data_IF_546259528375
#
_entry.id   IF_546259528375
#
_cell.length_a   1.000
_cell.length_b   1.000
_cell.length_c   1.000
_cell.angle_alpha   90.00
_cell.angle_beta   90.00
_cell.angle_gamma   90.00
#
_symmetry.space_group_name_H-M   'P 1'
#
loop_
_entity.id
_entity.type
_entity.pdbx_description
1 polymer ?
#
# COMPACT_ATOMS: atom_id res chain seq x y z
N UNK A 1 -32.64 -39.11 9.85
CA UNK A 1 -31.98 -38.10 10.26
C UNK A 1 -31.09 -37.50 9.90
N UNK A 2 -31.55 -36.09 8.96
CA UNK A 2 -31.01 -35.29 7.76
C UNK A 2 -30.22 -34.45 8.60
N UNK A 3 -28.82 -34.97 8.65
CA UNK A 3 -27.89 -33.38 8.89
C UNK A 3 -27.63 -32.79 7.74
N UNK A 4 -28.42 -31.52 7.63
CA UNK A 4 -28.28 -30.16 6.93
C UNK A 4 -26.50 -30.01 7.11
N UNK A 5 -25.55 -30.46 6.53
CA UNK A 5 -24.31 -29.70 6.40
C UNK A 5 -24.69 -28.46 5.90
N UNK A 6 -23.74 -27.67 7.30
CA UNK A 6 -24.21 -26.32 7.26
C UNK A 6 -22.89 -25.72 6.09
N UNK A 7 -23.73 -25.03 4.91
CA UNK A 7 -22.93 -24.18 4.00
C UNK A 7 -21.94 -23.69 4.65
N UNK A 8 -20.90 -23.25 4.42
CA UNK A 8 -19.66 -22.22 4.96
C UNK A 8 -19.73 -21.12 4.57
N UNK A 9 -19.54 -20.41 5.41
CA UNK A 9 -19.72 -18.65 4.60
C UNK A 9 -18.96 -18.73 3.70
N UNK A 10 -19.22 -18.17 2.33
CA UNK A 10 -18.73 -17.58 1.23
C UNK A 10 -17.38 -17.02 1.51
N UNK A 11 -16.48 -17.42 1.59
CA UNK A 11 -14.94 -16.99 1.29
C UNK A 11 -14.67 -16.00 0.47
N UNK A 12 -14.76 -14.76 0.84
CA UNK A 12 -15.15 -13.78 -0.13
C UNK A 12 -14.28 -13.54 -1.03
N UNK A 13 -14.61 -14.15 -2.13
CA UNK A 13 -13.80 -13.92 -3.78
C UNK A 13 -13.88 -12.52 -4.49
N UNK A 14 -12.81 -11.69 -3.70
CA UNK A 14 -12.74 -10.62 -4.01
C UNK A 14 -12.24 -10.51 -5.15
N UNK A 15 -13.14 -9.57 -6.76
CA UNK A 15 -12.34 -9.83 -7.69
C UNK A 15 -11.08 -9.22 -7.85
N UNK A 16 -10.37 -8.36 -6.45
CA UNK A 16 -9.20 -7.64 -6.78
C UNK A 16 -8.09 -8.71 -6.50
N UNK A 17 -8.88 -9.73 -6.24
CA UNK A 17 -7.38 -10.69 -5.70
C UNK A 17 -7.09 -11.45 -7.05
N UNK A 18 -8.01 -12.02 -8.21
CA UNK A 18 -7.97 -12.33 -9.11
C UNK A 18 -6.79 -11.80 -10.24
N UNK A 19 -6.18 -12.85 -10.91
CA UNK A 19 -5.04 -12.72 -11.71
C UNK A 19 -5.75 -12.10 -13.17
N UNK A 20 -5.31 -11.23 -13.66
CA UNK A 20 -5.47 -11.55 -15.26
C UNK A 20 -4.90 -12.93 -16.19
N UNK A 21 -5.17 -12.58 -17.57
CA UNK A 21 -4.50 -13.82 -18.86
C UNK A 21 -3.00 -13.97 -18.02
N UNK A 22 -1.88 -12.87 -17.74
CA UNK A 22 -1.17 -12.99 -17.37
C UNK A 22 -0.25 -13.17 -16.56
N UNK A 23 -1.23 -13.45 -15.24
CA UNK A 23 -0.95 -14.07 -14.07
C UNK A 23 -0.84 -12.70 -12.98
N UNK A 24 -1.15 -11.30 -13.49
CA UNK A 24 -0.52 -10.50 -13.17
C UNK A 24 -2.14 -10.05 -12.10
N UNK A 25 -2.05 -10.00 -10.68
CA UNK A 25 -3.27 -9.79 -9.90
C UNK A 25 -3.69 -8.31 -9.98
N UNK A 26 -5.43 -8.20 -10.32
CA UNK A 26 -5.87 -6.61 -10.40
C UNK A 26 -5.24 -5.95 -9.40
N UNK A 27 -5.25 -6.18 -8.30
CA UNK A 27 -4.75 -5.32 -7.20
C UNK A 27 -3.37 -5.07 -7.10
N UNK A 28 -2.97 -4.89 -7.96
CA UNK A 28 -1.38 -4.47 -8.65
C UNK A 28 -2.04 -3.23 -9.47
N UNK A 29 -2.91 -3.60 -10.32
CA UNK A 29 -2.90 -2.31 -11.26
C UNK A 29 -3.74 -1.07 -10.66
N UNK A 30 -4.99 -2.29 -9.65
CA UNK A 30 -5.91 -0.66 -8.53
C UNK A 30 -4.52 0.12 -7.44
N UNK A 31 -3.97 -0.72 -6.96
CA UNK A 31 -2.42 -0.20 -6.36
C UNK A 31 -2.07 1.34 -7.25
N UNK A 32 -1.50 0.87 -8.01
CA UNK A 32 -0.82 1.48 -9.00
C UNK A 32 -1.46 2.65 -9.10
N UNK A 33 -2.60 2.63 -9.85
CA UNK A 33 -4.08 3.49 -10.01
C UNK A 33 -3.71 4.36 -8.95
N UNK A 34 -3.86 4.37 -7.81
CA UNK A 34 -3.97 5.35 -6.31
C UNK A 34 -2.91 5.79 -6.21
N UNK A 35 -1.75 5.12 -6.06
CA UNK A 35 -0.56 5.70 -5.84
C UNK A 35 -0.42 6.63 -6.77
N UNK A 36 -0.76 6.44 -8.19
CA UNK A 36 -0.33 7.66 -9.37
C UNK A 36 -1.26 8.76 -9.15
N UNK A 37 -2.52 8.55 -8.68
CA UNK A 37 -3.51 9.36 -8.60
C UNK A 37 -3.07 10.27 -7.55
N UNK A 38 -2.99 9.73 -6.20
CA UNK A 38 -2.01 10.15 -5.33
C UNK A 38 -1.33 11.33 -5.34
N UNK A 39 0.05 10.62 -6.01
CA UNK A 39 1.14 11.04 -6.59
C UNK A 39 0.88 12.63 -7.43
N UNK A 40 0.14 12.52 -8.65
CA UNK A 40 -0.40 13.58 -9.47
C UNK A 40 -1.04 14.58 -8.47
N UNK A 41 -1.62 14.55 -7.41
CA UNK A 41 -2.29 15.55 -6.74
C UNK A 41 -1.18 15.85 -5.78
N UNK A 42 -0.47 15.24 -4.93
CA UNK A 42 0.28 16.46 -4.40
C UNK A 42 2.21 16.36 -5.23
N UNK A 43 2.00 16.43 -6.74
CA UNK A 43 2.91 16.98 -7.33
C UNK A 43 3.91 18.08 -7.40
N UNK A 44 3.19 19.69 -6.80
CA UNK A 44 3.79 20.85 -6.48
C UNK A 44 4.36 20.13 -4.84
N UNK A 45 4.57 18.99 -4.30
CA UNK A 45 5.08 19.31 -2.80
C UNK A 45 6.27 18.01 -3.39
N UNK A 46 6.57 18.00 -4.75
CA UNK A 46 7.89 17.06 -5.25
C UNK A 46 9.32 17.75 -4.87
N UNK A 47 9.09 19.18 -5.16
CA UNK A 47 10.03 20.17 -5.31
C UNK A 47 10.19 20.63 -3.68
N UNK A 48 9.57 20.28 -2.60
CA UNK A 48 9.50 21.05 -1.32
C UNK A 48 10.88 20.35 -0.93
N UNK A 49 11.18 21.40 0.31
CA UNK A 49 13.08 21.17 1.13
C UNK A 49 12.40 19.98 1.87
N UNK A 50 13.61 19.19 2.25
CA UNK A 50 13.54 17.74 2.82
C UNK A 50 14.47 18.13 4.14
N UNK A 51 13.53 18.58 4.89
CA UNK A 51 14.21 19.05 6.72
C UNK A 51 14.32 17.97 7.57
N UNK A 52 13.38 16.58 6.97
CA UNK A 52 13.71 15.62 7.67
C UNK A 52 14.76 14.18 7.15
N UNK A 53 15.19 13.32 8.17
CA UNK A 53 16.02 12.36 7.68
C UNK A 53 14.91 11.47 7.15
N UNK A 54 14.03 11.32 7.13
CA UNK A 54 13.00 10.69 6.98
C UNK A 54 12.04 10.82 5.26
N UNK A 55 12.04 12.14 5.31
CA UNK A 55 11.56 12.64 4.04
C UNK A 55 13.07 12.53 2.96
N UNK A 56 14.38 12.89 3.73
CA UNK A 56 15.18 12.70 2.80
C UNK A 56 15.50 11.49 2.34
N UNK A 57 15.22 10.25 2.66
CA UNK A 57 15.87 8.74 2.56
C UNK A 57 14.29 8.38 1.60
N UNK A 58 13.38 9.20 1.97
CA UNK A 58 11.99 8.22 0.56
C UNK A 58 12.11 9.28 -0.73
N UNK A 59 12.97 10.59 -0.88
CA UNK A 59 13.14 11.37 -1.74
C UNK A 59 14.20 11.08 -2.62
N UNK A 60 15.59 10.42 -1.39
CA UNK A 60 16.78 10.48 -2.37
C UNK A 60 17.07 9.70 -3.29
N UNK A 61 18.33 10.08 -4.15
CA UNK A 61 18.90 9.55 -5.26
C UNK A 61 18.00 9.98 -6.82
N UNK A 62 17.84 9.54 -7.87
CA UNK A 62 17.29 9.32 -9.03
C UNK A 62 15.97 9.02 -8.89
N UNK A 63 14.85 10.15 -9.02
CA UNK A 63 13.81 9.16 -9.32
C UNK A 63 13.18 8.47 -10.26
N UNK A 64 12.76 7.18 -10.00
CA UNK A 64 12.32 6.40 -11.13
C UNK A 64 11.27 7.01 -11.93
N UNK A 65 11.83 6.74 -13.60
CA UNK A 65 11.00 7.74 -14.95
C UNK A 65 10.01 6.57 -15.31
N UNK A 66 9.84 5.53 -14.89
CA UNK A 66 8.49 4.24 -15.22
C UNK A 66 7.31 4.82 -14.54
N UNK A 67 6.73 4.71 -15.02
CA UNK A 67 5.40 4.38 -13.78
C UNK A 67 5.28 3.81 -12.96
N UNK A 68 4.47 3.59 -12.34
CA UNK A 68 3.74 2.88 -10.72
C UNK A 68 3.43 1.66 -11.66
N UNK A 69 2.53 1.52 -12.06
CA UNK A 69 1.81 0.26 -12.49
C UNK A 69 2.71 -0.60 -13.36
N UNK A 70 3.97 0.02 -14.54
CA UNK A 70 4.73 -0.91 -14.56
C UNK A 70 5.85 -1.06 -13.93
N UNK A 71 6.54 -0.64 -13.55
CA UNK A 71 7.54 -0.77 -11.78
C UNK A 71 6.87 -2.13 -11.08
N UNK A 72 5.49 -2.04 -10.74
CA UNK A 72 4.89 -2.80 -10.38
C UNK A 72 4.67 -4.33 -11.28
N UNK A 73 4.70 -3.63 -12.16
CA UNK A 73 4.90 -5.28 -13.31
C UNK A 73 6.26 -5.63 -13.16
N UNK A 74 7.06 -5.23 -13.44
CA UNK A 74 8.67 -5.35 -13.20
C UNK A 74 8.81 -6.24 -12.31
N UNK A 75 8.43 -6.00 -10.84
CA UNK A 75 8.89 -6.63 -9.91
C UNK A 75 7.75 -7.81 -9.56
N UNK A 76 6.66 -7.94 -10.21
CA UNK A 76 5.80 -9.27 -10.06
C UNK A 76 6.79 -9.93 -11.13
N UNK A 77 6.61 -9.23 -12.18
CA UNK A 77 7.41 -10.67 -13.32
C UNK A 77 8.47 -10.88 -13.02
N UNK A 78 9.42 -10.38 -12.06
CA UNK A 78 10.87 -10.71 -12.24
C UNK A 78 10.65 -11.73 -10.89
N UNK A 79 9.84 -11.86 -10.14
CA UNK A 79 9.79 -12.42 -8.92
C UNK A 79 8.99 -13.80 -9.50
N UNK A 80 8.12 -13.64 -10.06
CA UNK A 80 7.29 -14.81 -10.67
C UNK A 80 8.74 -15.83 -11.65
N UNK A 81 9.26 -15.17 -12.67
CA UNK A 81 10.48 -15.48 -13.27
C UNK A 81 11.33 -16.47 -12.50
N UNK A 82 12.49 -15.86 -11.46
CA UNK A 82 12.98 -15.86 -10.66
C UNK A 82 12.51 -17.38 -9.64
N UNK A 83 10.97 -17.69 -9.27
CA UNK A 83 10.25 -18.36 -8.96
C UNK A 83 9.54 -19.78 -9.43
N UNK A 84 10.21 -19.42 -10.94
CA UNK A 84 10.52 -20.76 -11.55
C UNK A 84 11.51 -21.95 -11.20
N UNK A 85 12.17 -21.37 -10.36
CA UNK A 85 13.33 -22.29 -9.28
C UNK A 85 13.04 -22.42 -8.29
N UNK A 86 12.00 -22.00 -7.53
CA UNK A 86 11.36 -21.72 -5.97
C UNK A 86 10.10 -21.61 -5.99
N UNK A 87 9.47 -21.82 -4.81
CA UNK A 87 8.09 -21.74 -4.42
C UNK A 87 7.61 -20.30 -3.78
N UNK A 88 7.94 -19.54 -4.61
CA UNK A 88 7.90 -18.34 -3.88
C UNK A 88 6.41 -17.23 -5.20
N UNK A 89 5.90 -16.57 -4.82
CA UNK A 89 4.61 -16.78 -5.07
C UNK A 89 4.07 -15.08 -4.64
N UNK A 90 4.23 -13.79 -5.15
CA UNK A 90 3.37 -12.27 -4.52
C UNK A 90 1.92 -12.96 -5.03
N UNK A 91 1.48 -12.89 -3.97
CA UNK A 91 -0.43 -13.29 -4.17
C UNK A 91 -1.05 -12.01 -4.22
N UNK A 92 -1.94 -11.78 -5.26
CA UNK A 92 -2.68 -10.10 -4.89
C UNK A 92 -2.75 -9.60 -3.71
N UNK A 93 -3.26 -10.39 -2.55
CA UNK A 93 -2.73 -9.97 -0.98
C UNK A 93 -1.74 -8.97 -0.89
N UNK A 94 -0.90 -9.42 -1.37
CA UNK A 94 0.41 -8.29 -1.40
C UNK A 94 0.33 -7.25 -1.35
N UNK A 95 -0.30 -7.24 -2.55
CA UNK A 95 -0.75 -5.42 -2.85
C UNK A 95 -1.65 -4.83 -2.30
N UNK A 96 -2.54 -5.27 -1.60
CA UNK A 96 -3.92 -4.91 -0.73
C UNK A 96 -2.98 -4.82 0.37
N UNK A 97 -2.33 -5.60 0.95
CA UNK A 97 -1.47 -5.37 2.48
C UNK A 97 -0.30 -3.74 2.03
N UNK A 98 0.14 -3.64 1.22
CA UNK A 98 0.99 -2.53 0.59
C UNK A 98 0.18 -1.33 0.39
N UNK A 99 -0.98 -1.43 0.16
CA UNK A 99 -2.20 -0.42 0.25
C UNK A 99 -2.40 0.12 1.93
N UNK A 100 -2.70 -1.19 2.38
CA UNK A 100 -3.00 -1.09 4.01
C UNK A 100 -1.75 -0.11 4.53
N UNK A 101 -0.61 -0.66 4.46
CA UNK A 101 0.64 -0.14 4.73
C UNK A 101 1.27 1.14 4.78
N UNK A 102 0.60 1.65 3.31
CA UNK A 102 1.28 3.15 2.56
C UNK A 102 0.09 3.76 3.61
N UNK A 103 -1.24 3.52 4.02
CA UNK A 103 -1.85 4.50 4.80
C UNK A 103 -1.44 4.67 5.74
N UNK A 104 -1.54 3.62 7.17
CA UNK A 104 -0.67 3.15 7.93
C UNK A 104 0.54 4.21 8.21
N UNK A 105 1.12 4.30 7.18
CA UNK A 105 2.59 4.85 7.05
C UNK A 105 2.72 6.74 7.20
N UNK A 106 1.93 6.89 6.12
CA UNK A 106 0.99 8.71 5.98
C UNK A 106 0.36 8.44 6.81
N UNK A 107 -0.36 8.32 7.71
CA UNK A 107 -1.37 8.61 8.92
C UNK A 107 -0.01 8.51 10.17
N UNK A 108 1.28 8.06 10.52
CA UNK A 108 1.68 7.71 11.50
C UNK A 108 2.11 9.38 11.88
N UNK A 109 2.72 9.55 12.90
CA UNK A 109 3.26 10.18 13.71
C UNK A 109 4.49 11.06 12.63
N UNK A 110 5.17 9.87 12.89
CA UNK A 110 6.56 10.04 12.14
C UNK A 110 6.43 10.85 10.72
N UNK A 111 5.65 10.22 10.13
CA UNK A 111 5.29 10.68 8.30
C UNK A 111 4.77 12.07 8.36
N UNK A 112 3.67 12.59 9.00
CA UNK A 112 3.09 13.86 9.60
C UNK A 112 4.28 14.78 10.21
N UNK A 113 4.96 14.54 11.27
CA UNK A 113 5.76 15.77 11.34
C UNK A 113 7.26 15.55 10.24
N UNK A 114 7.81 14.51 9.66
CA UNK A 114 8.63 14.26 8.49
C UNK A 114 7.96 15.51 7.17
N UNK A 115 6.43 15.83 6.96
CA UNK A 115 6.02 16.18 5.70
C UNK A 115 5.69 15.17 4.85
N UNK A 116 6.16 14.07 5.09
CA UNK A 116 5.58 12.77 4.01
C UNK A 116 4.12 12.66 3.52
N UNK A 117 4.46 13.25 1.99
CA UNK A 117 3.21 12.73 0.79
C UNK A 117 3.59 11.46 -0.23
N UNK A 118 2.77 11.19 -0.83
CA UNK A 118 2.52 10.49 -1.69
C UNK A 118 2.79 11.38 -3.01
N UNK A 119 3.66 11.47 -3.67
CA UNK A 119 3.91 12.69 -4.70
C UNK A 119 5.54 11.74 -5.62
N UNK A 120 5.58 12.30 -6.97
CA UNK A 120 6.25 11.63 -7.67
C UNK A 120 7.90 11.42 -7.46
N UNK A 121 8.54 12.18 -6.17
CA UNK A 121 9.89 11.95 -5.59
C UNK A 121 9.20 10.69 -4.75
N UNK A 122 8.65 10.62 -3.72
CA UNK A 122 8.41 9.21 -3.00
C UNK A 122 8.48 8.10 -3.35
N UNK A 123 7.13 8.29 -4.03
CA UNK A 123 5.77 7.14 -4.48
C UNK A 123 6.42 5.86 -5.08
N UNK A 124 7.11 5.60 -5.83
CA UNK A 124 8.15 4.55 -6.20
C UNK A 124 8.90 3.84 -4.64
N UNK A 125 9.82 4.61 -3.83
CA UNK A 125 10.27 4.30 -2.61
C UNK A 125 9.22 3.79 -1.62
N UNK A 126 8.03 4.59 -1.38
CA UNK A 126 6.75 4.19 -0.70
C UNK A 126 6.35 2.67 -1.12
N UNK A 127 6.16 2.48 -2.05
CA UNK A 127 5.48 1.25 -2.92
C UNK A 127 6.11 0.05 -2.66
N UNK A 128 7.53 0.21 -3.12
CA UNK A 128 8.80 -0.81 -3.15
C UNK A 128 8.72 -1.44 -1.44
N UNK A 129 8.78 -0.79 -0.68
CA UNK A 129 9.18 -0.96 0.68
C UNK A 129 7.38 -1.68 0.83
N UNK A 130 6.37 -1.05 1.12
CA UNK A 130 5.41 -1.33 1.46
C UNK A 130 4.93 -2.82 0.37
N UNK A 131 5.25 -2.83 -0.57
CA UNK A 131 4.71 -4.15 -1.30
C UNK A 131 6.07 -5.31 -0.68
N UNK A 132 7.40 -5.36 -0.09
CA UNK A 132 8.62 -5.71 0.74
C UNK A 132 7.74 -6.25 1.87
N UNK A 133 7.24 -5.43 2.54
CA UNK A 133 6.72 -5.49 3.76
C UNK A 133 5.71 -6.45 3.62
N UNK A 134 4.58 -6.14 2.80
CA UNK A 134 3.55 -6.81 2.60
C UNK A 134 3.79 -7.99 2.11
N UNK A 135 4.94 -8.75 1.08
CA UNK A 135 5.42 -9.78 0.85
C UNK A 135 6.20 -10.32 1.80
N UNK A 136 7.23 -10.12 3.01
CA UNK A 136 7.31 -10.97 4.02
C UNK A 136 7.06 -10.97 5.41
N UNK A 137 5.74 -10.38 5.24
CA UNK A 137 5.09 -10.77 6.28
C UNK A 137 3.38 -10.87 6.06
N UNK A 138 2.81 -10.61 5.23
CA UNK A 138 1.51 -11.15 4.39
C UNK A 138 1.50 -12.72 3.89
N UNK A 139 2.06 -13.34 3.51
CA UNK A 139 1.93 -14.30 2.84
C UNK A 139 2.44 -15.56 4.33
N UNK A 140 2.33 -17.10 3.68
CA UNK A 140 2.97 -18.29 4.77
C UNK A 140 4.70 -17.86 4.99
N UNK A 141 4.82 -18.12 6.13
CA UNK A 141 6.25 -17.88 6.67
C UNK A 141 7.70 -18.14 5.72
N UNK A 142 7.34 -19.35 4.90
CA UNK A 142 8.31 -20.16 4.00
C UNK A 142 8.69 -19.43 3.08
N UNK A 143 8.66 -18.57 2.47
CA UNK A 143 8.49 -18.19 0.68
C UNK A 143 8.94 -16.52 0.65
N UNK A 144 10.15 -16.14 1.28
CA UNK A 144 10.49 -14.78 0.87
C UNK A 144 11.87 -15.16 0.24
N UNK A 145 11.47 -14.32 -1.21
CA UNK A 145 12.59 -13.93 -1.97
C UNK A 145 13.62 -14.20 -1.79
N UNK A 146 15.27 -14.49 -1.98
CA UNK A 146 16.10 -14.43 -1.33
C UNK A 146 17.35 -13.05 -2.02
N UNK A 147 16.49 -12.32 -2.89
CA UNK A 147 17.00 -11.35 -3.72
C UNK A 147 16.19 -9.96 -4.36
N UNK A 148 15.09 -9.80 -3.47
CA UNK A 148 14.53 -8.66 -3.34
C UNK A 148 15.37 -7.21 -3.60
N UNK A 149 16.27 -7.37 -3.04
CA UNK A 149 16.94 -5.82 -3.46
C UNK A 149 17.67 -5.52 -4.93
N UNK A 150 17.54 -6.74 -5.50
CA UNK A 150 18.11 -6.83 -7.13
C UNK A 150 16.57 -6.41 -7.83
N UNK A 151 15.77 -7.08 -7.42
CA UNK A 151 14.13 -6.80 -7.75
C UNK A 151 14.04 -5.16 -7.97
N UNK A 152 14.28 -4.87 -7.27
CA UNK A 152 13.63 -3.02 -7.29
C UNK A 152 15.01 -2.30 -7.69
N UNK A 153 16.01 -2.65 -7.41
CA UNK A 153 16.92 -1.99 -8.20
C UNK A 153 16.95 -2.08 -10.02
N UNK A 154 16.45 -3.31 -10.58
CA UNK A 154 16.48 -4.05 -11.71
C UNK A 154 15.15 -3.26 -12.55
N UNK A 155 13.70 -3.36 -11.56
CA UNK A 155 12.43 -2.71 -11.89
C UNK A 155 12.77 -1.05 -11.97
N UNK A 156 13.57 -0.28 -11.34
CA UNK A 156 13.12 0.60 -10.80
C UNK A 156 14.74 1.20 -12.45
N UNK A 157 15.02 0.64 -13.27
CA UNK A 157 16.11 1.21 -13.94
C UNK A 157 17.78 1.67 -12.85
N UNK A 158 17.85 1.23 -12.11
CA UNK A 158 18.53 1.69 -10.84
C UNK A 158 18.61 3.01 -10.14
N UNK A 159 17.48 3.06 -10.55
CA UNK A 159 16.85 4.50 -9.52
C UNK A 159 16.33 4.04 -7.90
N UNK A 160 16.24 2.74 -7.44
CA UNK A 160 16.42 2.60 -6.19
C UNK A 160 17.08 1.19 -6.05
N UNK A 161 18.56 2.05 -5.35
CA UNK A 161 19.68 1.19 -5.21
C UNK A 161 18.99 -0.22 -3.84
N UNK A 162 20.00 -1.40 -4.31
CA UNK A 162 19.53 -2.61 -3.35
C UNK A 162 20.42 -1.68 -2.31
N UNK A 163 21.28 -1.24 -1.98
CA UNK A 163 22.13 -0.54 -0.57
C UNK A 163 21.29 -0.16 0.53
N UNK A 164 20.08 0.50 -0.47
CA UNK A 164 19.26 1.38 0.19
C UNK A 164 17.91 1.27 0.82
N UNK A 165 17.33 -0.08 0.43
CA UNK A 165 16.49 -0.75 0.50
C UNK A 165 16.77 -1.29 2.21
N UNK A 166 17.86 -1.66 2.76
CA UNK A 166 17.46 -1.91 4.25
C UNK A 166 17.05 -0.55 5.04
N UNK A 167 17.92 0.48 4.82
CA UNK A 167 17.37 1.48 5.33
C UNK A 167 16.09 2.06 5.25
N UNK A 168 15.32 1.77 4.39
CA UNK A 168 14.46 2.45 3.66
C UNK A 168 13.33 1.15 4.56
N UNK A 169 13.00 -0.07 4.55
CA UNK A 169 12.82 -0.83 5.69
C UNK A 169 12.44 -0.58 6.61
N UNK A 170 13.62 -0.44 7.23
CA UNK A 170 13.50 -0.05 8.72
C UNK A 170 13.05 1.28 8.93
N UNK A 171 12.88 2.21 8.39
CA UNK A 171 12.62 3.39 8.27
C UNK A 171 10.42 3.31 8.65
N UNK A 172 10.20 2.94 7.66
CA UNK A 172 9.10 2.19 7.28
C UNK A 172 8.09 1.74 8.62
N UNK A 173 9.01 0.34 8.67
CA UNK A 173 8.68 -0.24 10.33
C UNK A 173 8.65 0.67 11.44
N UNK A 174 9.64 1.19 11.64
CA UNK A 174 9.95 2.08 12.68
C UNK A 174 8.39 3.15 12.59
N UNK A 175 8.28 4.11 11.44
CA UNK A 175 7.21 5.00 11.32
C UNK A 175 5.54 4.32 11.28
N UNK A 176 5.18 2.91 11.32
CA UNK A 176 4.37 1.91 11.54
C UNK A 176 4.26 1.29 12.98
N UNK A 177 5.69 1.91 13.68
CA UNK A 177 5.32 1.23 15.02
C UNK A 177 5.20 -0.61 14.97
N UNK A 178 5.53 -1.24 13.80
CA UNK A 178 5.74 -2.31 13.77
C UNK A 178 4.28 -2.68 13.66
N UNK A 179 3.36 -1.97 13.58
CA UNK A 179 1.74 -2.55 13.43
C UNK A 179 1.28 -3.18 12.00
N UNK A 180 2.18 -4.31 12.19
CA UNK A 180 1.62 -5.36 10.41
C UNK A 180 0.63 -5.34 10.79
N UNK A 181 0.02 -5.87 11.79
CA UNK A 181 -1.09 -7.11 11.83
C UNK A 181 -2.51 -6.66 11.33
N UNK A 182 -3.14 -6.74 9.99
CA UNK A 182 -4.62 -6.47 9.31
C UNK A 182 -5.21 -7.22 9.69
N UNK A 183 -6.33 -7.30 10.20
CA UNK A 183 -7.75 -7.56 10.60
C UNK A 183 -8.13 -8.13 9.65
N UNK A 184 -8.77 -9.50 9.19
CA UNK A 184 -9.75 -9.83 8.28
C UNK A 184 -10.55 -8.58 7.67
N UNK A 185 -11.45 -8.00 8.64
CA UNK A 185 -12.39 -6.74 8.13
C UNK A 185 -11.52 -5.62 7.31
N UNK A 186 -10.19 -5.42 8.17
CA UNK A 186 -9.91 -4.15 7.63
C UNK A 186 -9.73 -4.63 6.00
N UNK A 187 -8.63 -5.83 5.89
CA UNK A 187 -8.65 -6.47 4.49
C UNK A 187 -9.31 -6.35 3.50
N UNK A 188 -10.97 -6.90 3.85
CA UNK A 188 -12.07 -6.91 3.08
C UNK A 188 -12.34 -5.49 2.61
N UNK A 189 -12.45 -4.35 3.65
CA UNK A 189 -12.46 -3.23 3.48
C UNK A 189 -11.71 -2.71 2.10
N UNK A 190 -10.54 -2.57 2.29
CA UNK A 190 -9.40 -2.09 1.53
C UNK A 190 -9.66 -3.01 0.09
N UNK A 191 -9.90 -4.03 -0.12
CA UNK A 191 -9.99 -4.80 -1.21
C UNK A 191 -11.51 -4.07 -1.96
N UNK A 192 -12.68 -3.70 -1.04
CA UNK A 192 -13.82 -2.77 -1.76
C UNK A 192 -13.44 -1.49 -1.90
N UNK A 193 -12.67 -0.60 -1.05
CA UNK A 193 -11.89 0.59 -1.55
C UNK A 193 -10.73 0.26 -2.74
N UNK A 194 -10.03 -0.22 -3.00
CA UNK A 194 -9.20 -0.55 -4.60
C UNK A 194 -10.49 -0.97 -5.25
N UNK A 195 -11.53 -1.91 -5.86
CA UNK A 195 -12.52 -2.27 -6.46
C UNK A 195 -13.44 -0.80 -6.85
N UNK A 196 -12.87 -0.20 -5.87
CA UNK A 196 -14.18 1.20 -6.42
C UNK A 196 -13.30 2.42 -7.38
N UNK A 197 -11.77 1.94 -7.28
CA UNK A 197 -10.94 2.97 -8.20
C UNK A 197 -10.69 3.99 -7.55
N UNK A 198 -9.99 4.75 -8.12
CA UNK A 198 -9.55 6.54 -8.00
C UNK A 198 -10.77 7.22 -8.48
N UNK A 199 -11.45 8.12 -7.53
CA UNK A 199 -12.87 8.64 -7.96
C UNK A 199 -12.45 10.07 -8.56
N UNK A 200 -12.73 10.84 -9.78
CA UNK A 200 -12.46 12.21 -10.02
C UNK A 200 -12.98 12.98 -8.77
N UNK A 201 -12.43 13.87 -8.25
CA UNK A 201 -12.41 14.89 -7.44
C UNK A 201 -13.44 16.03 -8.18
N UNK A 202 -15.08 15.46 -7.51
CA UNK A 202 -16.27 16.38 -7.39
C UNK A 202 -15.81 17.89 -6.66
N UNK A 203 -15.78 18.66 -7.25
CA UNK A 203 -15.83 20.07 -6.97
C UNK A 203 -16.68 20.14 -5.53
N UNK A 204 -15.98 20.88 -4.23
CA UNK A 204 -16.84 20.80 -2.87
C UNK A 204 -18.32 21.42 -2.65
N UNK A 205 -19.10 20.81 -2.33
CA UNK A 205 -20.64 21.29 -1.48
C UNK A 205 -20.57 21.39 -0.16
N UNK A 206 -20.70 22.70 0.23
CA UNK A 206 -20.78 22.61 2.07
C UNK A 206 -21.99 22.19 2.03
N UNK A 207 -22.25 21.89 3.49
CA UNK A 207 -23.52 22.10 4.69
C UNK A 207 -23.43 21.58 6.07
N UNK A 208 -23.27 22.56 6.73
CA UNK A 208 -22.68 22.21 8.21
C UNK A 208 -23.78 21.78 8.78
N UNK A 209 -24.06 20.50 10.13
CA UNK A 209 -24.52 20.21 11.04
C UNK A 209 -23.89 19.95 12.20
N UNK A 210 -23.28 21.14 12.87
CA UNK A 210 -22.66 20.43 14.02
C UNK A 210 -24.07 19.63 15.36
N UNK A 211 -22.87 17.72 16.12
CA UNK A 211 -23.84 17.86 16.89
C UNK A 211 -22.73 17.60 17.82
N UNK A 212 -22.88 17.91 19.32
CA UNK A 212 -22.11 17.61 20.21
C UNK A 212 -22.20 15.97 20.87
N UNK A 213 -21.41 15.41 20.99
CA UNK A 213 -21.12 14.13 21.23
C UNK A 213 -20.50 13.82 22.69
N UNK A 214 -21.16 12.89 23.51
CA UNK A 214 -20.77 12.43 24.85
C UNK A 214 -20.00 11.65 25.22
N UNK A 215 -19.36 11.71 26.68
CA UNK A 215 -17.84 10.25 26.43
C UNK A 215 -18.36 9.33 26.43
N UNK A 216 -19.45 8.82 25.92
CA UNK A 216 -19.64 7.06 26.19
C UNK A 216 -19.84 6.34 24.69
N UNK A 217 -19.12 7.49 23.56
CA UNK A 217 -18.92 6.84 22.60
C UNK A 217 -16.99 6.87 21.91
N UNK A 218 -16.76 6.80 23.00
CA UNK A 218 -15.10 6.70 23.08
C UNK A 218 -14.46 5.76 22.51
N UNK A 219 -15.21 4.58 22.76
CA UNK A 219 -14.97 3.20 22.55
C UNK A 219 -15.07 2.47 21.48
N UNK A 220 -16.05 2.87 20.68
CA UNK A 220 -16.63 2.54 18.83
C UNK A 220 -15.51 3.30 18.17
N UNK A 221 -14.81 4.52 18.54
CA UNK A 221 -14.39 5.31 17.66
C UNK A 221 -13.28 4.80 16.82
N UNK A 222 -12.18 3.78 17.08
CA UNK A 222 -11.57 3.30 16.55
C UNK A 222 -11.79 2.17 15.48
N UNK A 223 -13.09 1.98 15.14
CA UNK A 223 -13.85 1.20 14.21
C UNK A 223 -14.34 1.72 13.22
N UNK A 224 -14.99 3.18 13.42
CA UNK A 224 -15.40 4.00 12.60
C UNK A 224 -14.88 4.93 12.28
N UNK A 225 -13.78 5.35 12.49
CA UNK A 225 -12.60 6.12 12.17
C UNK A 225 -11.93 5.59 11.01
N UNK A 226 -11.66 4.13 10.63
CA UNK A 226 -11.52 3.59 9.64
C UNK A 226 -12.10 3.50 8.67
N UNK A 227 -13.76 3.81 8.87
CA UNK A 227 -14.93 4.00 7.55
C UNK A 227 -14.88 5.37 7.44
N UNK A 228 -14.57 6.27 8.07
CA UNK A 228 -14.98 7.47 7.11
C UNK A 228 -13.97 8.23 6.76
N UNK A 229 -12.20 7.55 7.06
CA UNK A 229 -10.81 7.95 6.37
C UNK A 229 -10.77 7.65 5.21
N UNK A 230 -11.33 7.35 4.05
CA UNK A 230 -11.21 7.36 3.02
C UNK A 230 -11.70 8.95 2.18
N UNK A 231 -12.04 9.55 2.99
CA UNK A 231 -12.63 11.27 3.10
C UNK A 231 -11.34 12.25 3.53
N UNK A 232 -10.28 11.65 3.88
CA UNK A 232 -9.31 12.09 4.05
C UNK A 232 -7.77 11.41 4.21
N UNK A 233 -7.82 10.13 3.36
CA UNK A 233 -6.38 10.31 2.65
C UNK A 233 -6.48 11.23 1.21
N UNK A 234 -7.74 11.56 1.30
CA UNK A 234 -8.06 12.61 0.06
C UNK A 234 -8.85 14.00 0.87
N UNK A 235 -7.74 14.32 1.67
CA UNK A 235 -8.27 15.69 2.17
C UNK A 235 -7.20 16.43 3.16
#
# INVERSE_FOLDING_TARGET
MAAADAVAPDDGDHAVLRDDERGIPRSLSLLAALVEAEALRHAAAADADADSDLIRAFRGGATPTVRIGEFLERIHTFIQQESVRHVIEIQGACYVLAGIYLIRFIRSGAAREAGILIDPSTAHRLVAVAIFVGAKFGGPIDRLPTRWTVVFETSSDAAIRAREMAGLERRFLIAVDYRLFVRADQFDWFCRVLERGPRPSGRCGGSGAGRKRTAAEAVEGEAEDGRRCVYGLLG
#
